data_IF_012248580556
#
_entry.id   IF_012248580556
#
_cell.length_a   1.000
_cell.length_b   1.000
_cell.length_c   1.000
_cell.angle_alpha   90.00
_cell.angle_beta   90.00
_cell.angle_gamma   90.00
#
_symmetry.space_group_name_H-M   'P 1'
#
loop_
_entity.id
_entity.type
_entity.pdbx_description
1 polymer ?
#
# COMPACT_ATOMS: atom_id res chain seq x y z
N UNK A 1 -23.47 11.28 1.17
CA UNK A 1 -22.70 10.59 1.25
C UNK A 1 -21.18 10.30 1.82
N UNK A 2 -20.40 11.06 2.67
CA UNK A 2 -18.92 11.17 2.35
C UNK A 2 -18.47 9.91 1.34
N UNK A 3 -17.87 11.34 0.05
CA UNK A 3 -16.87 9.92 -0.50
C UNK A 3 -15.82 9.62 0.06
N UNK A 4 -15.21 8.56 0.18
CA UNK A 4 -13.74 8.61 0.83
C UNK A 4 -12.62 9.55 0.21
N UNK A 5 -12.25 9.61 1.08
CA UNK A 5 -11.43 11.18 0.80
C UNK A 5 -9.90 11.11 1.31
N UNK A 6 -9.14 10.28 0.45
CA UNK A 6 -7.84 10.29 0.69
C UNK A 6 -7.59 12.24 1.36
N UNK A 7 -6.82 12.30 1.92
CA UNK A 7 -6.13 13.90 2.12
C UNK A 7 -5.84 14.60 0.84
N UNK A 8 -6.84 15.68 1.03
CA UNK A 8 -6.15 16.47 0.06
C UNK A 8 -5.21 17.46 -0.13
N UNK A 9 -3.84 16.84 0.33
CA UNK A 9 -2.42 17.11 0.40
C UNK A 9 -2.29 16.21 -1.32
N UNK A 10 -2.68 15.07 -1.32
CA UNK A 10 -2.04 14.25 -2.27
C UNK A 10 -2.97 14.48 -3.83
N UNK A 11 -3.68 15.64 -3.94
CA UNK A 11 -4.53 16.02 -4.99
C UNK A 11 -4.17 16.80 -5.81
N UNK A 12 -3.49 18.09 -5.14
CA UNK A 12 -3.27 18.82 -5.91
C UNK A 12 -1.35 19.15 -6.28
N UNK A 13 -0.79 20.35 -6.10
CA UNK A 13 1.00 20.33 -6.63
C UNK A 13 1.58 19.70 -5.53
N UNK A 14 1.11 19.84 -3.68
CA UNK A 14 1.84 19.12 -3.31
C UNK A 14 1.68 17.55 -3.10
N UNK A 15 0.84 17.06 -3.86
CA UNK A 15 0.86 15.52 -4.38
C UNK A 15 1.87 14.89 -5.41
N UNK A 16 2.05 15.84 -6.45
CA UNK A 16 2.96 15.89 -7.76
C UNK A 16 4.79 16.43 -6.99
N UNK A 17 4.78 17.36 -5.76
CA UNK A 17 6.19 17.29 -5.25
C UNK A 17 6.51 16.24 -4.43
N UNK A 18 5.14 15.75 -3.71
CA UNK A 18 5.76 13.99 -3.21
C UNK A 18 6.15 13.16 -4.08
N UNK A 19 5.09 12.83 -5.61
CA UNK A 19 5.18 11.80 -6.24
C UNK A 19 6.75 12.15 -7.14
N UNK A 20 7.15 13.19 -7.60
CA UNK A 20 8.75 13.44 -7.58
C UNK A 20 9.24 12.85 -6.70
N UNK A 21 9.62 13.45 -5.46
CA UNK A 21 10.58 12.57 -4.61
C UNK A 21 10.82 11.31 -4.04
N UNK A 22 9.53 10.52 -4.37
CA UNK A 22 9.45 9.23 -4.68
C UNK A 22 10.01 8.44 -5.69
N UNK A 23 9.94 9.00 -7.02
CA UNK A 23 10.65 8.43 -8.30
C UNK A 23 12.54 8.72 -8.80
N UNK A 24 12.67 8.82 -7.37
CA UNK A 24 14.23 8.77 -7.98
C UNK A 24 15.02 7.83 -7.58
N UNK A 25 15.84 7.11 -8.25
CA UNK A 25 16.75 5.97 -8.79
C UNK A 25 16.77 4.63 -7.57
N UNK A 26 16.24 3.05 -7.92
CA UNK A 26 16.64 2.78 -7.29
C UNK A 26 14.59 2.25 -6.62
N UNK A 27 13.42 3.12 -6.28
CA UNK A 27 12.59 2.35 -6.04
C UNK A 27 11.73 1.43 -6.71
N UNK A 28 12.37 0.77 -7.87
CA UNK A 28 11.86 -0.70 -8.32
C UNK A 28 12.55 -1.84 -7.31
N UNK A 29 13.86 -1.47 -6.85
CA UNK A 29 13.68 -2.62 -5.50
C UNK A 29 12.59 -2.52 -4.23
N UNK A 30 12.51 -1.22 -4.04
CA UNK A 30 10.94 -1.05 -2.81
C UNK A 30 10.18 -1.97 -3.10
N UNK A 31 9.68 -1.65 -4.63
CA UNK A 31 8.49 -2.36 -5.29
C UNK A 31 7.93 -3.96 -5.16
N UNK A 32 9.62 -4.68 -5.25
CA UNK A 32 10.18 -5.32 -5.33
C UNK A 32 9.85 -6.50 -4.22
N UNK A 33 10.73 -5.64 -2.91
CA UNK A 33 10.90 -5.83 -1.88
C UNK A 33 9.34 -5.87 -1.18
N UNK A 34 8.77 -5.10 -1.26
CA UNK A 34 7.06 -4.82 -0.65
C UNK A 34 6.10 -6.13 -1.48
N UNK A 35 6.51 -6.10 -2.89
CA UNK A 35 5.31 -7.21 -3.56
C UNK A 35 5.47 -8.77 -3.03
N UNK A 36 7.25 -9.02 -2.31
CA UNK A 36 7.38 -10.14 -1.37
C UNK A 36 6.47 -10.84 -0.78
N UNK A 37 5.36 -9.63 -0.14
CA UNK A 37 4.75 -10.10 0.87
C UNK A 37 3.27 -10.43 0.61
N UNK A 38 2.75 -9.44 -0.71
CA UNK A 38 1.39 -9.88 -1.50
C UNK A 38 1.86 -11.20 -2.48
N UNK A 39 2.98 -11.68 -3.09
CA UNK A 39 3.36 -12.61 -3.51
C UNK A 39 2.90 -13.95 -2.82
N UNK A 40 2.52 -14.22 -2.54
CA UNK A 40 2.04 -15.59 -1.54
C UNK A 40 0.36 -15.80 -1.48
N UNK A 41 -0.20 -14.67 -2.13
CA UNK A 41 -1.57 -14.82 -2.73
C UNK A 41 -1.87 -13.92 -3.70
N UNK A 42 -0.89 -13.98 -4.38
CA UNK A 42 -1.80 -13.69 -6.01
C UNK A 42 -1.14 -14.90 -6.75
N UNK A 43 -2.00 -15.44 -8.12
CA UNK A 43 -1.65 -16.60 -8.53
C UNK A 43 -2.39 -16.25 -9.73
N UNK A 44 -1.77 -16.83 -11.18
CA UNK A 44 -2.17 -16.51 -12.37
C UNK A 44 -3.25 -16.17 -12.72
N UNK A 45 -4.14 -16.40 -12.40
CA UNK A 45 -5.66 -16.86 -12.86
C UNK A 45 -6.47 -15.46 -11.72
N UNK A 46 -5.78 -14.40 -10.39
CA UNK A 46 -6.03 -13.82 -9.62
C UNK A 46 -6.42 -12.62 -10.80
N UNK A 47 -7.60 -12.10 -10.05
CA UNK A 47 -7.89 -10.65 -10.51
C UNK A 47 -7.72 -9.48 -9.21
N UNK A 48 -6.69 -8.48 -9.62
CA UNK A 48 -6.31 -7.96 -8.30
C UNK A 48 -5.96 -6.31 -8.44
N UNK A 49 -6.41 -5.89 -7.28
CA UNK A 49 -6.56 -4.23 -7.08
C UNK A 49 -5.40 -3.94 -6.34
N UNK A 50 -4.72 -2.81 -7.39
CA UNK A 50 -3.32 -2.25 -6.10
C UNK A 50 -4.36 -1.23 -5.69
N UNK A 51 -4.94 -0.75 -4.76
CA UNK A 51 -5.52 0.17 -3.94
C UNK A 51 -4.30 1.36 -3.75
N UNK A 52 -4.39 2.09 -4.00
CA UNK A 52 -2.63 3.73 -3.91
C UNK A 52 -1.88 3.21 -4.91
N UNK A 53 -1.73 2.54 -6.40
CA UNK A 53 -0.96 2.06 -7.08
C UNK A 53 0.61 2.84 -7.10
N UNK A 54 0.34 4.29 -6.87
CA UNK A 54 0.89 5.62 -7.19
C UNK A 54 1.59 5.30 -8.47
N UNK A 55 2.33 5.19 -9.46
CA UNK A 55 3.17 5.51 -10.19
C UNK A 55 2.80 3.65 -11.36
N UNK A 56 2.32 2.86 -10.76
CA UNK A 56 2.12 1.59 -11.25
C UNK A 56 3.19 0.70 -10.96
N UNK A 57 4.77 0.84 -10.04
CA UNK A 57 5.70 0.42 -10.38
C UNK A 57 5.65 -0.98 -9.44
N UNK A 58 4.54 -1.19 -8.58
CA UNK A 58 4.41 -2.72 -7.79
C UNK A 58 2.76 -3.14 -8.74
N UNK A 59 2.18 -2.60 -9.55
CA UNK A 59 1.09 -2.92 -9.95
C UNK A 59 1.55 -3.47 -11.77
N UNK A 60 2.55 -2.85 -11.84
CA UNK A 60 3.87 -3.74 -12.80
C UNK A 60 4.31 -5.19 -12.68
N UNK A 61 4.34 -5.35 -11.13
CA UNK A 61 4.73 -6.55 -11.13
C UNK A 61 3.74 -8.04 -10.84
N UNK A 62 2.62 -7.24 -10.46
CA UNK A 62 1.21 -7.39 -10.51
C UNK A 62 0.48 -7.58 -11.57
N UNK A 63 0.87 -7.32 -12.18
CA UNK A 63 -0.17 -7.65 -14.16
C UNK A 63 1.09 -8.62 -14.32
N UNK A 64 2.33 -8.93 -14.36
CA UNK A 64 3.43 -9.80 -14.64
C UNK A 64 2.76 -11.54 -14.14
N UNK A 65 1.93 -11.71 -13.09
CA UNK A 65 1.48 -12.39 -12.28
C UNK A 65 -0.12 -12.81 -12.07
N UNK A 66 -0.75 -12.06 -12.84
CA UNK A 66 -2.25 -12.26 -12.32
C UNK A 66 -2.95 -12.12 -13.83
N UNK A 67 -4.04 -12.66 -14.02
CA UNK A 67 -5.15 -12.42 -15.34
C UNK A 67 -5.49 -10.97 -15.32
N UNK A 68 -5.44 -10.09 -14.06
CA UNK A 68 -6.46 -9.13 -14.08
C UNK A 68 -5.35 -7.79 -13.57
N UNK A 69 -4.83 -6.90 -13.62
CA UNK A 69 -4.46 -5.92 -12.09
C UNK A 69 -5.18 -4.63 -13.06
N UNK A 70 -5.63 -4.14 -11.91
CA UNK A 70 -6.03 -2.73 -11.91
C UNK A 70 -5.78 -2.02 -10.70
N UNK A 71 -5.64 -0.54 -10.99
CA UNK A 71 -5.19 0.40 -9.86
C UNK A 71 -6.04 1.39 -9.11
N UNK A 72 -5.90 2.10 -8.33
CA UNK A 72 -6.68 3.45 -8.03
C UNK A 72 -5.51 4.12 -7.23
N UNK A 73 -5.94 5.11 -7.82
CA UNK A 73 -4.84 6.12 -7.29
C UNK A 73 -5.25 7.60 -8.02
N UNK A 74 -5.58 7.97 -6.50
CA UNK A 74 -6.14 9.69 -5.83
C UNK A 74 -5.10 11.02 -6.93
N UNK A 75 -3.87 11.04 -6.63
CA UNK A 75 -2.76 11.74 -7.88
C UNK A 75 -2.89 11.51 -9.13
N UNK A 76 -3.34 12.70 -9.70
CA UNK A 76 -3.51 12.58 -11.15
C UNK A 76 -2.69 12.53 -12.10
N UNK A 77 -1.03 13.16 -10.96
CA UNK A 77 0.32 12.85 -11.66
C UNK A 77 0.82 11.86 -11.68
N UNK A 78 0.40 10.91 -10.77
CA UNK A 78 1.19 9.54 -10.68
C UNK A 78 0.48 8.75 -11.39
N UNK A 79 -1.19 8.64 -11.56
CA UNK A 79 -2.04 7.74 -12.23
C UNK A 79 -1.78 8.12 -13.56
N UNK A 80 -1.46 9.26 -13.94
CA UNK A 80 -0.92 9.64 -15.85
C UNK A 80 -0.10 8.92 -15.85
N UNK A 81 1.19 8.95 -15.31
CA UNK A 81 2.79 8.54 -15.36
C UNK A 81 2.10 6.81 -15.24
N UNK A 82 1.47 6.04 -14.17
CA UNK A 82 1.32 4.69 -14.34
C UNK A 82 0.18 4.17 -15.60
N UNK A 83 -0.36 5.00 -16.00
CA UNK A 83 -1.29 4.80 -17.50
C UNK A 83 -0.63 5.39 -18.89
N UNK A 84 0.41 6.12 -18.41
CA UNK A 84 1.62 6.47 -19.56
C UNK A 84 2.41 4.86 -19.54
N UNK A 85 2.70 4.17 -18.93
CA UNK A 85 3.16 2.71 -18.84
C UNK A 85 2.63 1.71 -19.03
N UNK A 86 1.27 1.64 -19.23
CA UNK A 86 0.17 0.86 -19.95
C UNK A 86 -0.46 0.05 -18.81
N UNK A 87 -0.53 0.57 -17.76
CA UNK A 87 -1.40 0.12 -16.09
C UNK A 87 -2.81 0.72 -16.86
N UNK A 88 -4.02 -0.55 -16.57
CA UNK A 88 -5.21 0.73 -16.15
C UNK A 88 -5.65 0.87 -14.39
N UNK A 89 -5.80 2.39 -14.36
CA UNK A 89 -5.91 2.99 -13.00
C UNK A 89 -6.80 3.75 -13.00
N UNK A 90 -7.52 3.72 -12.08
CA UNK A 90 -8.50 4.72 -12.03
C UNK A 90 -8.26 5.51 -10.54
N UNK A 91 -9.22 6.59 -10.66
CA UNK A 91 -9.16 7.87 -9.60
C UNK A 91 -9.91 7.81 -8.41
N UNK A 92 -10.82 6.88 -9.05
CA UNK A 92 -11.40 6.77 -7.38
C UNK A 92 -12.11 5.45 -7.04
N UNK A 93 -12.07 4.27 -5.90
CA UNK A 93 -12.86 3.39 -5.48
C UNK A 93 -14.13 3.74 -6.29
N UNK A 94 -15.55 4.61 -6.27
CA UNK A 94 -15.93 4.51 -7.23
C UNK A 94 -15.97 4.75 -8.80
N UNK A 95 -14.63 4.94 -9.21
CA UNK A 95 -14.70 4.66 -10.64
C UNK A 95 -14.36 3.38 -10.97
N UNK A 96 -14.18 2.15 -10.09
CA UNK A 96 -14.17 1.07 -10.92
C UNK A 96 -15.58 0.63 -11.73
N UNK A 97 -14.77 -0.34 -12.36
CA UNK A 97 -16.40 -1.44 -12.63
C UNK A 97 -17.00 -2.05 -11.86
N UNK A 98 -17.59 -2.85 -11.84
CA UNK A 98 -19.05 -3.50 -11.11
C UNK A 98 -18.07 -3.86 -9.91
N UNK A 99 -19.20 -4.02 -8.88
CA UNK A 99 -18.76 -4.45 -7.79
C UNK A 99 -18.56 -6.09 -7.89
N UNK A 100 -17.58 -6.85 -6.88
CA UNK A 100 -17.09 -8.30 -6.73
C UNK A 100 -16.49 -8.32 -8.14
N UNK A 101 -15.43 -8.05 -8.28
CA UNK A 101 -14.99 -7.97 -9.69
C UNK A 101 -13.62 -8.76 -9.64
N UNK A 102 -13.15 -8.48 -7.76
CA UNK A 102 -11.79 -8.87 -7.84
C UNK A 102 -11.70 -9.77 -6.89
N UNK A 103 -10.38 -10.83 -6.98
CA UNK A 103 -10.03 -12.10 -5.55
C UNK A 103 -9.30 -11.61 -4.38
N UNK A 104 -8.34 -10.62 -4.88
CA UNK A 104 -7.70 -9.98 -4.26
C UNK A 104 -7.49 -8.52 -4.13
N UNK A 105 -7.44 -7.56 -3.21
CA UNK A 105 -7.48 -6.37 -3.26
C UNK A 105 -5.61 -5.97 -2.24
N UNK A 106 -4.86 -5.65 -2.93
CA UNK A 106 -3.49 -5.34 -2.08
C UNK A 106 -3.95 -3.72 -1.48
N UNK A 107 -2.99 -3.23 -0.85
CA UNK A 107 -2.65 -1.91 -0.49
C UNK A 107 -0.97 -1.90 0.37
N UNK A 108 -0.38 -1.15 -0.01
CA UNK A 108 0.75 -0.48 0.49
C UNK A 108 1.15 0.82 0.75
N UNK A 109 1.02 1.20 2.37
CA UNK A 109 1.40 2.24 2.90
C UNK A 109 0.57 3.32 2.03
N UNK A 110 -1.23 3.10 2.49
CA UNK A 110 -2.49 4.35 1.94
C UNK A 110 -2.95 3.96 2.65
N UNK A 111 -3.40 3.13 3.90
CA UNK A 111 -4.22 3.54 4.95
C UNK A 111 -4.36 4.47 5.74
N UNK A 112 -2.91 5.10 6.22
CA UNK A 112 -2.30 5.83 7.02
C UNK A 112 -2.59 7.37 6.62
N UNK A 113 -3.13 7.47 5.33
CA UNK A 113 -3.32 9.09 4.34
C UNK A 113 -5.07 8.78 4.26
N UNK A 114 -6.11 7.91 4.54
CA UNK A 114 -6.57 8.02 4.50
C UNK A 114 -7.81 8.99 5.34
N UNK A 115 -8.56 9.29 5.31
CA UNK A 115 -9.25 10.18 6.59
C UNK A 115 -10.60 9.24 6.77
N UNK A 116 -11.07 8.52 5.84
CA UNK A 116 -11.73 7.62 7.04
C UNK A 116 -11.22 5.97 6.64
N UNK A 117 -10.58 5.40 7.39
CA UNK A 117 -10.15 3.88 6.76
C UNK A 117 -10.70 2.92 6.95
N UNK A 118 -11.75 2.94 7.75
CA UNK A 118 -12.83 2.11 8.32
C UNK A 118 -14.30 1.89 6.55
N UNK A 119 -14.33 2.96 6.41
CA UNK A 119 -15.11 3.32 5.42
C UNK A 119 -14.75 2.90 3.96
N UNK A 120 -13.13 3.42 4.38
CA UNK A 120 -12.66 2.74 3.00
C UNK A 120 -12.42 1.27 3.01
N UNK A 121 -12.18 0.60 3.72
CA UNK A 121 -11.92 -1.25 4.14
C UNK A 121 -13.19 -1.59 3.54
N UNK A 122 -14.50 -0.99 4.25
CA UNK A 122 -15.63 -1.33 3.45
C UNK A 122 -15.94 -1.52 2.17
N UNK A 123 -15.73 0.25 1.94
CA UNK A 123 -16.13 0.25 -0.05
C UNK A 123 -15.21 -0.28 -0.61
N UNK A 124 -13.82 -0.70 -0.09
CA UNK A 124 -12.73 -1.96 -0.75
C UNK A 124 -13.93 -3.68 -0.75
N UNK A 125 -14.50 -3.71 0.51
CA UNK A 125 -15.19 -5.24 0.45
C UNK A 125 -16.01 -5.49 -0.81
N UNK A 126 -16.83 -4.11 -1.13
CA UNK A 126 -18.10 -4.37 -2.13
C UNK A 126 -17.22 -4.62 -3.10
N UNK A 127 -15.79 -4.60 -3.78
CA UNK A 127 -15.08 -4.89 -4.84
C UNK A 127 -14.25 -6.05 -4.93
N UNK A 128 -14.29 -7.05 -3.66
CA UNK A 128 -14.02 -8.28 -3.23
C UNK A 128 -15.16 -9.12 -3.57
N UNK A 129 -14.72 -10.44 -4.33
CA UNK A 129 -15.29 -11.82 -4.38
C UNK A 129 -15.79 -12.09 -3.09
N UNK A 130 -16.54 -13.27 -3.22
CA UNK A 130 -17.08 -13.80 -1.91
C UNK A 130 -15.81 -14.60 -1.44
N UNK A 131 -15.10 -14.42 -0.28
CA UNK A 131 -14.10 -14.94 0.30
C UNK A 131 -12.60 -14.44 -0.17
N UNK A 132 -12.72 -13.52 -1.14
CA UNK A 132 -11.45 -12.67 -1.42
C UNK A 132 -10.75 -11.75 -0.39
N UNK A 133 -9.90 -11.75 -1.14
CA UNK A 133 -8.48 -11.29 0.25
C UNK A 133 -8.30 -9.92 0.10
N UNK A 134 -8.19 -9.01 1.58
CA UNK A 134 -7.97 -7.53 1.42
C UNK A 134 -6.41 -7.57 1.95
N UNK A 135 -5.61 -7.43 1.23
CA UNK A 135 -4.21 -7.46 1.94
C UNK A 135 -3.61 -6.65 2.35
N UNK A 136 -2.89 -6.16 3.31
CA UNK A 136 -2.73 -4.77 3.82
C UNK A 136 -0.80 -4.69 4.42
N UNK A 137 -0.44 -3.80 4.06
CA UNK A 137 0.88 -3.36 4.50
C UNK A 137 1.17 -2.01 4.63
N UNK A 138 1.13 -1.48 6.21
CA UNK A 138 0.83 -0.68 6.80
C UNK A 138 2.12 -0.56 7.68
N UNK A 139 2.08 1.22 8.47
CA UNK A 139 3.14 1.00 9.02
C UNK A 139 2.78 0.95 10.27
N UNK A 140 3.40 0.05 11.61
CA UNK A 140 3.31 0.01 12.85
C UNK A 140 3.85 1.48 13.59
N UNK A 141 2.69 2.15 14.49
CA UNK A 141 2.92 3.01 15.46
C UNK A 141 4.31 3.97 14.88
N UNK A 142 4.45 4.92 13.80
CA UNK A 142 5.43 5.61 12.93
C UNK A 142 6.73 5.74 14.16
N UNK A 143 7.41 5.19 13.72
CA UNK A 143 8.68 4.92 14.56
C UNK A 143 9.48 6.28 14.61
N UNK A 144 8.98 7.27 13.20
CA UNK A 144 9.61 8.45 13.30
C UNK A 144 8.77 9.08 13.92
N UNK A 145 8.03 8.76 14.61
CA UNK A 145 6.77 9.79 16.02
C UNK A 145 7.31 9.89 17.17
N UNK A 146 8.33 8.74 17.46
CA UNK A 146 9.00 8.98 18.71
C UNK A 146 10.28 9.91 19.09
N UNK A 147 10.85 10.48 17.86
CA UNK A 147 11.11 11.60 17.80
C UNK A 147 10.73 12.74 17.09
N UNK A 148 9.60 12.83 17.10
CA UNK A 148 8.51 14.25 16.72
C UNK A 148 7.79 14.49 17.96
N UNK A 149 8.90 15.00 18.71
CA UNK A 149 8.07 15.37 20.35
C UNK A 149 7.05 16.45 19.98
N UNK A 150 6.93 17.50 18.91
CA UNK A 150 6.54 18.69 18.68
C UNK A 150 5.96 18.48 17.06
N UNK A 151 4.76 18.65 17.03
CA UNK A 151 4.05 19.09 15.34
C UNK A 151 5.56 20.04 14.78
N UNK A 152 5.28 19.78 13.43
CA UNK A 152 6.09 20.46 12.65
C UNK A 152 5.07 20.51 11.28
N UNK A 153 5.01 22.49 10.85
CA UNK A 153 4.90 22.99 9.44
C UNK A 153 5.65 21.86 8.13
N UNK A 154 5.14 21.48 7.39
CA UNK A 154 5.52 20.23 6.35
C UNK A 154 6.49 18.94 6.49
N UNK A 155 5.56 18.38 7.02
CA UNK A 155 5.60 16.81 7.33
C UNK A 155 5.03 16.03 6.00
N UNK A 156 6.19 15.64 5.68
CA UNK A 156 6.46 14.94 4.27
C UNK A 156 5.33 13.96 4.38
N UNK A 157 5.61 12.96 4.81
CA UNK A 157 4.98 12.12 5.02
C UNK A 157 3.44 12.32 5.25
N UNK A 158 3.21 13.08 6.16
CA UNK A 158 1.64 13.39 6.20
C UNK A 158 0.49 12.35 6.33
N UNK A 159 1.46 11.42 7.73
CA UNK A 159 0.34 10.41 8.01
C UNK A 159 -0.91 10.87 8.96
N UNK A 160 -2.18 10.34 8.97
CA UNK A 160 -3.39 10.74 9.69
C UNK A 160 -3.87 9.88 11.44
N UNK A 161 -2.81 8.62 10.54
CA UNK A 161 -3.40 7.01 11.28
C UNK A 161 -2.05 6.34 11.51
N UNK A 162 -2.11 6.10 12.78
CA UNK A 162 -0.74 4.87 12.95
C UNK A 162 -1.32 3.57 13.45
N UNK A 163 -0.87 2.58 13.04
CA UNK A 163 -1.83 1.61 13.85
C UNK A 163 -0.82 0.23 14.57
N UNK A 164 -1.98 -0.25 15.20
CA UNK A 164 -1.35 -1.69 15.88
C UNK A 164 -2.39 -2.80 15.75
N UNK A 165 -1.47 -3.95 15.76
CA UNK A 165 -2.31 -5.21 15.60
C UNK A 165 -3.76 -5.03 15.96
N UNK A 166 -3.68 -5.04 17.00
CA UNK A 166 -5.33 -5.01 17.60
C UNK A 166 -6.21 -3.83 17.35
N UNK A 167 -5.58 -2.77 16.44
CA UNK A 167 -6.10 -1.52 16.37
C UNK A 167 -7.23 -1.95 14.83
N UNK A 168 -5.87 -2.30 13.79
CA UNK A 168 -6.41 -2.84 12.31
C UNK A 168 -6.97 -4.56 12.75
N UNK A 169 -6.86 -4.96 13.43
CA UNK A 169 -8.11 -6.27 13.34
C UNK A 169 -9.28 -5.92 13.70
N UNK A 170 -9.32 -5.30 14.79
CA UNK A 170 -10.84 -4.43 14.98
C UNK A 170 -11.81 -3.77 14.31
N UNK A 171 -10.95 -3.24 13.55
CA UNK A 171 -11.04 -2.29 11.95
C UNK A 171 -11.61 -3.26 11.12
N UNK A 172 -10.82 -4.02 10.34
CA UNK A 172 -11.39 -4.83 9.80
C UNK A 172 -12.72 -6.06 10.17
N UNK A 173 -12.43 -6.69 11.63
CA UNK A 173 -13.85 -7.20 12.11
C UNK A 173 -15.12 -6.05 11.77
N UNK A 174 -15.01 -4.78 11.93
CA UNK A 174 -16.11 -3.76 12.11
C UNK A 174 -16.39 -3.58 10.56
N UNK A 175 -15.21 -3.59 9.68
CA UNK A 175 -15.77 -3.84 8.18
C UNK A 175 -16.61 -5.04 7.60
N UNK A 176 -16.50 -6.18 8.89
CA UNK A 176 -17.37 -7.52 8.13
C UNK A 176 -16.20 -8.07 7.76
N UNK A 177 -14.87 -8.26 7.66
CA UNK A 177 -13.96 -9.31 7.28
C UNK A 177 -13.38 -10.07 8.51
N UNK A 178 -13.08 -11.10 8.20
CA UNK A 178 -12.42 -12.47 9.07
C UNK A 178 -11.09 -12.10 9.06
N UNK A 179 -10.51 -11.92 9.92
CA UNK A 179 -8.91 -11.38 10.51
C UNK A 179 -8.42 -12.80 10.52
N UNK A 180 -7.79 -12.95 8.95
CA UNK A 180 -6.93 -14.27 8.98
C UNK A 180 -5.19 -14.24 9.28
N UNK A 181 -4.38 -12.75 9.15
CA UNK A 181 -3.25 -12.22 9.53
C UNK A 181 -3.51 -11.22 9.88
N UNK A 182 -2.43 -11.12 11.17
CA UNK A 182 -2.15 -9.74 11.25
C UNK A 182 -0.47 -9.83 12.11
N UNK A 183 0.31 -9.81 11.12
CA UNK A 183 2.05 -9.60 11.32
C UNK A 183 2.56 -8.67 11.70
N UNK A 184 3.76 -8.24 12.21
CA UNK A 184 4.89 -7.47 12.65
C UNK A 184 5.67 -7.62 11.76
N UNK A 185 6.18 -7.35 10.47
CA UNK A 185 7.15 -7.54 9.60
C UNK A 185 8.24 -6.54 10.00
N UNK A 186 9.31 -6.73 9.60
CA UNK A 186 10.45 -5.57 9.89
C UNK A 186 10.74 -5.71 8.27
N UNK A 187 10.99 -4.35 7.64
CA UNK A 187 11.44 -4.14 6.40
C UNK A 187 11.62 -2.67 6.23
N UNK A 188 12.86 -2.39 5.66
CA UNK A 188 13.74 -1.26 5.22
C UNK A 188 14.62 -1.72 3.75
N UNK A 189 14.65 -0.60 3.13
CA UNK A 189 15.68 -0.77 1.97
C UNK A 189 16.21 1.03 2.35
N UNK A 190 17.60 0.42 1.67
CA UNK A 190 18.09 2.20 2.02
C UNK A 190 19.41 2.22 0.59
N UNK A 191 19.10 3.26 -0.63
CA UNK A 191 19.86 3.29 -1.66
C UNK A 191 21.75 2.78 -1.69
N UNK A 192 21.83 3.03 -0.21
CA UNK A 192 23.34 2.72 -0.11
C UNK A 192 23.33 1.35 0.06
N UNK A 193 22.88 0.27 0.05
CA UNK A 193 22.77 -0.80 0.22
C UNK A 193 22.35 -1.96 -1.51
N UNK A 194 22.18 -0.91 -2.13
CA UNK A 194 21.49 -1.46 -3.64
C UNK A 194 22.92 -2.31 -4.10
N UNK A 195 24.39 -1.81 -4.30
CA UNK A 195 25.10 -2.45 -4.58
C UNK A 195 25.50 -4.39 -4.06
N UNK A 196 24.55 -4.18 -3.12
CA UNK A 196 24.58 -5.46 -2.59
C UNK A 196 23.47 -6.36 -3.48
N UNK A 197 22.68 -6.14 -3.88
CA UNK A 197 21.40 -6.61 -4.80
C UNK A 197 22.31 -7.69 -5.40
N UNK A 198 21.90 -8.75 -5.84
CA UNK A 198 22.19 -10.13 -6.38
C UNK A 198 23.38 -10.60 -6.14
N UNK A 199 23.98 -10.30 -5.00
CA UNK A 199 24.93 -10.93 -4.03
C UNK A 199 24.52 -12.12 -2.79
N UNK A 200 23.30 -12.15 -2.77
CA UNK A 200 22.62 -12.82 -1.98
C UNK A 200 22.64 -12.87 -0.36
N UNK A 201 23.67 -11.30 0.08
CA UNK A 201 23.47 -10.34 0.65
C UNK A 201 21.99 -9.33 1.32
N UNK A 202 21.87 -8.64 -0.19
CA UNK A 202 20.95 -7.68 -0.18
C UNK A 202 19.99 -8.07 1.55
N UNK A 203 19.09 -9.46 1.28
CA UNK A 203 17.94 -9.48 2.53
C UNK A 203 18.30 -9.54 3.85
N UNK A 204 19.64 -9.66 4.35
CA UNK A 204 20.18 -9.85 5.75
C UNK A 204 20.80 -8.51 5.75
N UNK A 205 21.19 -7.73 4.55
CA UNK A 205 21.45 -6.19 4.94
C UNK A 205 20.38 -5.04 5.09
N UNK A 206 19.27 -5.47 4.45
CA UNK A 206 17.97 -4.82 4.54
C UNK A 206 17.17 -5.06 6.06
N UNK A 207 17.45 -6.23 6.07
CA UNK A 207 16.95 -6.82 7.66
C UNK A 207 17.49 -5.73 9.02
N UNK A 208 18.80 -6.38 8.80
CA UNK A 208 19.81 -5.38 9.61
C UNK A 208 19.71 -4.42 9.87
N UNK A 209 19.35 -3.36 8.61
CA UNK A 209 18.93 -2.13 8.34
C UNK A 209 17.92 -1.68 9.00
N UNK A 210 16.77 -2.46 9.12
CA UNK A 210 15.39 -2.39 9.44
C UNK A 210 15.16 -2.64 11.15
N UNK A 211 16.12 -3.81 11.30
CA UNK A 211 16.28 -3.43 12.94
C UNK A 211 16.94 -2.17 13.62
N UNK A 212 17.74 -2.09 13.10
CA UNK A 212 19.01 -0.91 13.94
C UNK A 212 17.77 0.07 13.57
N UNK A 213 16.99 0.55 12.66
CA UNK A 213 16.21 1.74 12.73
C UNK A 213 14.69 1.63 13.30
N UNK A 214 14.49 0.44 13.96
CA UNK A 214 13.60 0.00 14.29
C UNK A 214 12.12 0.44 13.58
N UNK A 215 12.38 -0.21 11.53
CA UNK A 215 11.39 0.14 11.11
C UNK A 215 10.50 -1.15 11.23
N UNK A 216 9.08 -1.19 11.49
CA UNK A 216 8.06 -2.03 12.30
C UNK A 216 6.89 -1.47 11.08
N UNK A 217 6.57 -2.64 10.86
CA UNK A 217 5.17 -2.38 9.92
C UNK A 217 4.10 -3.50 10.10
N UNK A 218 2.72 -3.68 9.46
CA UNK A 218 2.32 -4.36 9.59
C UNK A 218 1.72 -4.82 8.59
N UNK A 219 1.59 -6.40 8.22
CA UNK A 219 1.21 -6.87 7.12
C UNK A 219 0.30 -7.60 7.65
N UNK A 220 -1.19 -7.69 6.83
CA UNK A 220 -2.68 -7.62 7.59
C UNK A 220 -3.03 -8.21 6.50
N UNK A 221 -3.80 -9.70 6.70
CA UNK A 221 -4.83 -10.05 5.67
C UNK A 221 -6.07 -10.38 6.26
N UNK A 222 -7.28 -10.01 5.49
CA UNK A 222 -9.04 -10.22 5.67
C UNK A 222 -8.99 -10.54 4.51
N UNK A 223 -10.38 -11.81 5.31
CA UNK A 223 -11.30 -12.21 4.20
C UNK A 223 -12.19 -11.45 3.97
N UNK A 224 -12.95 -11.55 2.90
CA UNK A 224 -14.54 -10.70 2.80
C UNK A 224 -15.46 -12.04 3.03
N UNK A 225 -16.17 -11.64 3.63
CA UNK A 225 -17.49 -12.85 3.84
C UNK A 225 -18.63 -12.77 3.29
#
# INVERSE_FOLDING_TARGET
>A
MSKNEVSKRYKNEKGKEYAKKKHQDGYHVGYELNFEYFDPYIKEKSRVLDFGCGNGGMLNIIKEKSDIAHGVEVNRHSAKIAKSNGMEVYESISDLPDENEYDIVVSNHVLEHVRNPAGTIESLKNHLTSGGLLCLKIPMKDWRASNQKKWKKGDIDHHLHTWTPKLIGNTLLEAGYSVEEVNIVTSAWHKKLFPLIGTGMEKIAFWALAVLKKRRQLFVVGRSN
#
